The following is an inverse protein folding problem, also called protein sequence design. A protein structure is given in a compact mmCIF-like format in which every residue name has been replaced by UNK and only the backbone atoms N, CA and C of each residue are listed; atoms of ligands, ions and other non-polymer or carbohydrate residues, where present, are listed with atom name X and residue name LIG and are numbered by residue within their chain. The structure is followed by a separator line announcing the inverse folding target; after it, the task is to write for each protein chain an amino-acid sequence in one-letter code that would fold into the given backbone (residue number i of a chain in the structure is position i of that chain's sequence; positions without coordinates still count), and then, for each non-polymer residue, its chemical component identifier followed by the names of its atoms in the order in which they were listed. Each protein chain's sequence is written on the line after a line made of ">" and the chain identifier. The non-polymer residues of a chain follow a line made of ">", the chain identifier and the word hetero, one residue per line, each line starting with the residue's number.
data_IF_835555063405
#
_entry.id   IF_835555063405
#
_cell.length_a   1.000
_cell.length_b   1.000
_cell.length_c   1.000
_cell.angle_alpha   90.00
_cell.angle_beta   90.00
_cell.angle_gamma   90.00
#
_symmetry.space_group_name_H-M   'P 1'
#
loop_
_entity.id
_entity.type
_entity.pdbx_description
1 polymer ?
#
# COMPACT_ATOMS: atom_id res chain seq x y z
N UNK A 1 -23.12 28.63 -13.39
CA UNK A 1 -24.57 28.16 -12.84
C UNK A 1 -25.14 27.13 -14.14
N UNK A 2 -24.36 26.28 -14.23
CA UNK A 2 -24.98 25.23 -15.18
C UNK A 2 -25.55 24.08 -14.43
N UNK A 3 -26.90 23.63 -14.52
CA UNK A 3 -28.32 23.36 -14.51
C UNK A 3 -27.88 21.64 -15.11
N UNK A 4 -27.29 20.93 -14.54
CA UNK A 4 -27.34 19.45 -15.18
C UNK A 4 -28.23 18.81 -14.67
N UNK A 5 -29.61 18.66 -15.96
CA UNK A 5 -30.79 17.91 -15.69
C UNK A 5 -30.01 16.26 -15.74
N UNK A 6 -30.25 15.58 -14.20
CA UNK A 6 -30.26 14.48 -14.26
C UNK A 6 -31.31 13.44 -14.68
N UNK A 7 -32.00 13.51 -15.67
CA UNK A 7 -33.10 12.74 -16.32
C UNK A 7 -33.17 11.03 -15.63
N UNK A 8 -34.05 10.69 -15.34
CA UNK A 8 -33.97 9.34 -14.88
C UNK A 8 -33.69 8.35 -16.57
N UNK A 9 -32.91 7.69 -16.38
CA UNK A 9 -32.44 6.79 -17.23
C UNK A 9 -33.65 5.65 -17.15
N UNK A 10 -34.65 5.40 -18.08
CA UNK A 10 -35.41 4.17 -18.09
C UNK A 10 -34.32 3.27 -18.92
N UNK A 11 -33.70 1.82 -18.06
CA UNK A 11 -33.05 1.04 -18.66
C UNK A 11 -34.28 -0.21 -19.61
N UNK A 12 -34.77 0.25 -20.18
CA UNK A 12 -35.59 -0.53 -21.07
C UNK A 12 -34.68 -1.37 -22.49
N UNK A 13 -34.06 -2.28 -22.28
CA UNK A 13 -33.28 -2.64 -22.86
C UNK A 13 -32.31 -3.37 -23.16
N UNK A 14 -31.10 -3.09 -21.92
CA UNK A 14 -29.79 -3.80 -21.91
C UNK A 14 -30.02 -5.36 -20.93
N UNK A 15 -30.21 -6.29 -21.96
CA UNK A 15 -30.17 -7.48 -21.27
C UNK A 15 -29.27 -8.40 -20.77
N UNK A 16 -27.89 -7.79 -21.74
CA UNK A 16 -26.26 -8.46 -20.83
C UNK A 16 -25.73 -7.21 -20.63
N UNK A 17 -25.10 -6.69 -19.65
CA UNK A 17 -24.14 -5.83 -19.16
C UNK A 17 -22.81 -6.51 -19.78
N UNK A 18 -22.41 -6.40 -20.93
CA UNK A 18 -20.84 -7.00 -21.43
C UNK A 18 -19.61 -6.47 -20.41
N UNK A 19 -19.06 -7.61 -19.71
CA UNK A 19 -18.37 -7.51 -18.36
C UNK A 19 -16.73 -7.04 -18.62
N UNK A 20 -16.56 -6.77 -20.36
CA UNK A 20 -15.17 -6.95 -20.22
C UNK A 20 -14.29 -6.02 -21.45
N UNK A 21 -15.45 -6.21 -22.71
CA UNK A 21 -15.08 -5.77 -24.03
C UNK A 21 -14.52 -4.43 -23.87
N UNK A 22 -13.20 -4.14 -23.76
CA UNK A 22 -12.29 -2.62 -24.41
C UNK A 22 -12.62 -1.61 -23.89
N UNK A 23 -13.30 -1.31 -22.58
CA UNK A 23 -13.05 0.14 -21.98
C UNK A 23 -13.15 -0.49 -20.52
N UNK A 24 -12.43 -0.84 -19.88
CA UNK A 24 -12.34 -0.34 -18.43
C UNK A 24 -13.99 -0.79 -17.30
N UNK A 25 -14.79 -1.38 -18.53
CA UNK A 25 -16.01 -2.60 -17.56
C UNK A 25 -16.66 -2.01 -16.45
N UNK A 26 -17.37 -2.56 -15.80
CA UNK A 26 -18.07 -2.53 -14.37
C UNK A 26 -17.27 -1.56 -13.25
N UNK A 27 -15.97 -2.13 -13.20
CA UNK A 27 -15.07 -2.26 -12.27
C UNK A 27 -14.88 -0.26 -12.46
N UNK A 28 -14.58 0.28 -13.22
CA UNK A 28 -14.10 1.24 -13.56
C UNK A 28 -15.19 3.16 -13.70
N UNK A 29 -16.42 2.09 -13.83
CA UNK A 29 -17.54 3.05 -13.76
C UNK A 29 -17.83 2.65 -12.17
N UNK A 30 -17.38 2.39 -11.50
CA UNK A 30 -17.53 2.27 -9.65
C UNK A 30 -16.71 3.01 -9.33
N UNK A 31 -15.38 2.83 -10.07
CA UNK A 31 -14.14 3.42 -9.22
C UNK A 31 -14.19 4.97 -9.90
N UNK A 32 -15.06 5.44 -10.78
CA UNK A 32 -15.18 6.98 -11.81
C UNK A 32 -16.14 7.26 -10.24
N UNK A 33 -17.75 6.39 -10.04
CA UNK A 33 -17.96 7.31 -9.08
C UNK A 33 -17.90 7.27 -7.91
N UNK A 34 -17.00 6.24 -6.86
CA UNK A 34 -16.86 6.53 -6.05
C UNK A 34 -15.54 7.62 -5.92
N UNK A 35 -14.84 8.09 -6.89
CA UNK A 35 -13.69 9.25 -6.79
C UNK A 35 -14.46 10.56 -6.88
N UNK A 36 -15.76 10.67 -7.82
CA UNK A 36 -16.61 11.88 -7.85
C UNK A 36 -17.53 11.82 -7.09
N UNK A 37 -18.23 11.09 -6.20
CA UNK A 37 -19.97 11.08 -5.61
C UNK A 37 -19.52 12.03 -4.49
N UNK A 38 -20.15 12.55 -4.05
CA UNK A 38 -20.38 13.90 -3.10
C UNK A 38 -20.33 13.20 -1.67
N UNK A 39 -18.99 13.33 -0.66
CA UNK A 39 -19.19 12.83 0.90
C UNK A 39 -20.65 12.72 1.40
N UNK A 40 -21.45 13.12 1.32
CA UNK A 40 -22.74 13.18 2.29
C UNK A 40 -23.38 11.98 1.34
N UNK A 41 -23.70 12.03 0.12
CA UNK A 41 -24.18 10.70 -1.17
C UNK A 41 -23.11 9.44 -0.38
N UNK A 42 -22.41 9.32 -0.13
CA UNK A 42 -21.86 7.94 -0.27
C UNK A 42 -22.04 7.62 1.77
N UNK A 43 -22.74 8.19 2.51
CA UNK A 43 -22.84 7.73 3.44
C UNK A 43 -24.85 7.69 3.74
N UNK A 44 -25.51 8.21 2.19
CA UNK A 44 -26.61 8.66 2.26
C UNK A 44 -27.14 7.35 1.55
N UNK A 45 -27.96 6.08 2.45
CA UNK A 45 -28.13 4.56 1.92
C UNK A 45 -29.10 5.00 0.95
N UNK A 46 -29.93 6.13 0.78
CA UNK A 46 -31.04 6.30 -0.04
C UNK A 46 -30.49 6.95 -1.18
N UNK A 47 -29.11 7.83 -1.43
CA UNK A 47 -28.16 8.53 -2.25
C UNK A 47 -28.33 8.06 -3.63
N UNK A 48 -28.16 8.24 -4.45
CA UNK A 48 -27.59 7.79 -5.96
C UNK A 48 -26.85 7.08 -5.85
N UNK A 49 -25.54 7.44 -5.41
CA UNK A 49 -24.82 6.44 -5.22
C UNK A 49 -25.37 4.93 -5.05
N UNK A 50 -25.96 4.88 -3.52
CA UNK A 50 -26.07 3.59 -3.04
C UNK A 50 -27.40 2.68 -4.42
N UNK A 51 -28.20 3.76 -4.92
CA UNK A 51 -29.01 3.44 -5.93
C UNK A 51 -28.47 2.61 -6.64
N UNK A 52 -27.41 3.34 -7.31
CA UNK A 52 -26.85 2.74 -8.68
C UNK A 52 -26.04 1.63 -8.74
N UNK A 53 -25.55 1.13 -7.64
CA UNK A 53 -24.53 0.29 -6.68
C UNK A 53 -25.72 -1.03 -6.57
N UNK A 54 -26.82 -0.84 -6.16
CA UNK A 54 -27.87 -1.92 -5.64
C UNK A 54 -28.20 -2.19 -7.54
N UNK A 55 -28.71 -1.24 -8.35
CA UNK A 55 -29.03 -1.61 -9.83
C UNK A 55 -27.89 -2.37 -10.18
N UNK A 56 -26.74 -1.80 -10.16
CA UNK A 56 -25.55 -2.61 -11.36
C UNK A 56 -25.17 -3.73 -10.50
N UNK A 57 -25.72 -4.08 -9.26
CA UNK A 57 -25.67 -5.72 -8.79
C UNK A 57 -26.65 -6.59 -8.81
N UNK A 58 -27.82 -5.87 -9.29
CA UNK A 58 -28.78 -6.91 -9.64
C UNK A 58 -28.74 -7.23 -11.37
N UNK A 59 -27.74 -6.52 -11.63
CA UNK A 59 -27.73 -6.75 -13.78
C UNK A 59 -26.73 -7.43 -13.54
N UNK A 60 -25.56 -8.11 -12.24
CA UNK A 60 -24.92 -9.04 -12.56
C UNK A 60 -25.02 -10.45 -12.29
N UNK A 61 -24.44 -11.17 -13.16
CA UNK A 61 -24.93 -12.47 -13.21
C UNK A 61 -23.78 -13.22 -12.01
N UNK A 62 -24.22 -14.48 -11.37
CA UNK A 62 -24.16 -14.99 -10.06
C UNK A 62 -22.84 -14.81 -10.00
N UNK A 63 -21.73 -15.21 -10.18
CA UNK A 63 -20.52 -15.65 -9.84
C UNK A 63 -19.90 -14.16 -9.67
N UNK A 64 -19.98 -12.87 -10.89
CA UNK A 64 -19.86 -11.55 -10.42
C UNK A 64 -20.42 -10.63 -9.47
N UNK A 65 -21.92 -11.41 -9.29
CA UNK A 65 -23.14 -10.52 -8.21
C UNK A 65 -21.88 -10.73 -6.59
N UNK A 66 -21.30 -12.13 -6.39
CA UNK A 66 -20.46 -12.45 -5.28
C UNK A 66 -19.48 -11.65 -5.28
N UNK A 67 -18.81 -10.45 -5.99
CA UNK A 67 -17.75 -9.67 -6.21
C UNK A 67 -18.07 -8.73 -6.36
N UNK A 68 -19.72 -8.33 -6.47
CA UNK A 68 -20.05 -6.99 -5.84
C UNK A 68 -20.71 -7.04 -4.97
N UNK A 69 -21.37 -7.73 -4.49
CA UNK A 69 -21.85 -7.55 -3.20
C UNK A 69 -21.34 -7.80 -1.97
N UNK A 70 -19.58 -8.51 -1.74
CA UNK A 70 -19.07 -7.95 -1.18
C UNK A 70 -18.69 -6.48 -1.47
N UNK A 71 -18.46 -6.10 -2.29
CA UNK A 71 -18.57 -4.58 -3.02
C UNK A 71 -19.49 -3.50 -2.34
N UNK A 72 -20.56 -4.03 -2.56
CA UNK A 72 -21.51 -2.87 -2.06
C UNK A 72 -21.83 -2.94 -0.72
N UNK A 73 -21.78 -4.28 0.06
CA UNK A 73 -21.64 -3.75 1.62
C UNK A 73 -20.99 -3.43 2.26
N UNK A 74 -19.43 -2.90 1.18
CA UNK A 74 -18.32 -2.13 2.14
C UNK A 74 -18.26 -0.26 1.68
N UNK A 75 -19.24 0.08 0.61
CA UNK A 75 -19.57 1.12 0.61
C UNK A 75 -20.52 2.19 1.35
N UNK A 76 -20.97 1.67 2.52
CA UNK A 76 -21.56 2.33 3.34
C UNK A 76 -20.59 3.14 4.53
N UNK A 77 -19.33 2.74 4.25
CA UNK A 77 -18.55 3.35 5.08
C UNK A 77 -17.05 3.45 4.36
N UNK A 78 -16.94 4.51 4.33
CA UNK A 78 -14.74 4.59 3.84
C UNK A 78 -13.93 4.05 4.61
N UNK A 79 -14.30 3.33 6.28
CA UNK A 79 -13.26 3.29 7.12
C UNK A 79 -13.60 1.67 6.98
N UNK A 80 -14.96 1.22 6.66
CA UNK A 80 -15.60 -0.51 6.18
C UNK A 80 -14.69 -0.91 4.90
N UNK A 81 -14.76 0.15 3.38
CA UNK A 81 -14.20 0.19 2.66
C UNK A 81 -12.39 -0.29 2.51
N UNK A 82 -11.65 0.55 3.15
CA UNK A 82 -10.51 0.70 3.35
C UNK A 82 -9.69 -0.69 4.07
N UNK A 83 -10.71 -0.93 5.46
CA UNK A 83 -10.60 -1.91 6.12
C UNK A 83 -11.15 -3.37 5.35
N UNK A 84 -11.72 -3.26 4.36
CA UNK A 84 -12.32 -4.73 2.97
C UNK A 84 -10.91 -4.72 2.13
N UNK A 85 -10.17 -3.70 1.82
CA UNK A 85 -9.15 -4.11 0.82
C UNK A 85 -7.76 -4.15 1.35
N UNK A 86 -7.92 -4.11 2.92
CA UNK A 86 -6.68 -4.87 3.56
C UNK A 86 -7.03 -6.06 3.88
N UNK A 87 -8.32 -5.94 4.78
CA UNK A 87 -8.79 -7.10 5.25
C UNK A 87 -9.15 -8.25 4.07
N UNK A 88 -8.13 -8.50 2.77
CA UNK A 88 -8.36 -9.69 2.28
C UNK A 88 -8.69 -10.78 2.87
N UNK A 89 -8.52 -11.28 4.38
CA UNK A 89 -8.87 -12.21 4.87
C UNK A 89 -10.55 -12.48 5.31
N UNK A 90 -10.89 -11.39 5.57
CA UNK A 90 -12.77 -11.68 5.70
C UNK A 90 -13.38 -12.21 4.33
N UNK A 91 -12.80 -11.22 3.92
CA UNK A 91 -13.46 -11.64 2.27
C UNK A 91 -12.69 -12.81 1.67
N UNK A 92 -11.80 -13.38 2.24
CA UNK A 92 -10.77 -14.27 1.56
C UNK A 92 -11.39 -15.88 1.76
N UNK A 93 -12.32 -15.74 3.27
CA UNK A 93 -12.74 -17.34 2.98
C UNK A 93 -13.95 -17.35 2.07
N UNK A 94 -14.53 -16.20 1.48
CA UNK A 94 -15.16 -16.70 0.27
C UNK A 94 -14.25 -15.96 -0.76
N UNK A 95 -13.07 -16.16 -1.12
CA UNK A 95 -11.98 -15.13 -2.06
C UNK A 95 -10.94 -16.01 -2.50
N UNK A 96 -10.45 -16.92 -1.64
CA UNK A 96 -9.47 -17.82 -1.69
C UNK A 96 -9.38 -18.47 -2.99
N UNK A 97 -10.63 -18.93 -3.66
CA UNK A 97 -10.64 -18.97 -5.02
C UNK A 97 -10.81 -17.67 -6.22
N UNK A 98 -11.58 -16.76 -6.20
CA UNK A 98 -11.52 -15.63 -6.60
C UNK A 98 -10.17 -14.74 -6.55
N UNK A 99 -9.53 -14.77 -5.61
CA UNK A 99 -7.90 -13.92 -5.68
C UNK A 99 -7.08 -14.38 -7.02
N UNK A 100 -7.51 -15.60 -7.09
CA UNK A 100 -6.84 -16.64 -8.52
C UNK A 100 -7.65 -15.95 -10.14
N UNK A 101 -8.51 -15.21 -9.68
CA UNK A 101 -9.25 -14.75 -10.93
C UNK A 101 -8.29 -13.31 -11.24
N UNK A 102 -7.90 -13.27 -12.81
CA UNK A 102 -7.43 -11.96 -13.09
C UNK A 102 -8.47 -10.65 -12.53
N UNK A 103 -9.58 -11.03 -13.25
CA UNK A 103 -10.36 -9.73 -13.47
C UNK A 103 -10.57 -9.65 -12.15
N UNK A 104 -10.89 -10.15 -10.92
CA UNK A 104 -11.14 -9.63 -9.77
C UNK A 104 -9.98 -8.97 -8.69
N UNK A 105 -8.90 -9.46 -9.38
CA UNK A 105 -7.39 -8.57 -9.01
C UNK A 105 -7.58 -7.33 -9.26
N UNK A 106 -7.33 -6.62 -10.71
CA UNK A 106 -7.59 -5.73 -11.39
C UNK A 106 -8.74 -4.78 -10.76
N UNK A 107 -9.68 -5.21 -10.32
CA UNK A 107 -11.27 -4.46 -10.15
C UNK A 107 -11.12 -3.57 -8.60
N UNK A 108 -9.95 -4.58 -8.15
CA UNK A 108 -9.60 -4.61 -6.35
C UNK A 108 -8.54 -3.38 -6.63
N UNK A 109 -7.41 -3.45 -7.16
CA UNK A 109 -6.51 -2.55 -8.04
C UNK A 109 -7.39 -1.12 -8.11
N UNK A 110 -7.97 -0.91 -8.94
CA UNK A 110 -8.52 0.34 -10.08
C UNK A 110 -9.39 0.80 -8.53
N UNK A 111 -10.34 -0.03 -7.32
CA UNK A 111 -10.63 0.83 -6.85
C UNK A 111 -9.99 1.30 -5.52
N UNK A 112 -9.02 0.51 -4.87
CA UNK A 112 -8.16 1.08 -4.21
C UNK A 112 -7.26 2.18 -4.70
N UNK A 113 -6.72 2.74 -5.87
CA UNK A 113 -6.04 3.65 -6.74
C UNK A 113 -7.08 4.74 -6.52
N UNK A 114 -8.82 4.73 -7.14
CA UNK A 114 -9.78 5.34 -6.54
C UNK A 114 -9.69 5.63 -5.01
N UNK A 115 -9.80 5.20 -4.19
CA UNK A 115 -9.69 5.27 -2.64
C UNK A 115 -8.57 6.04 -2.12
N UNK A 116 -7.52 5.81 -2.81
CA UNK A 116 -6.21 6.50 -2.45
C UNK A 116 -6.44 8.17 -3.03
N UNK A 117 -6.51 8.10 -4.38
CA UNK A 117 -7.04 9.75 -4.59
C UNK A 117 -8.46 10.39 -3.26
N UNK A 118 -9.15 9.52 -2.94
CA UNK A 118 -10.26 10.31 -2.73
C UNK A 118 -9.93 10.45 -1.23
N UNK A 119 -9.17 9.68 -0.60
CA UNK A 119 -8.72 10.23 0.85
C UNK A 119 -7.53 11.06 0.87
N UNK A 120 -6.31 10.82 -0.39
CA UNK A 120 -5.13 11.60 -0.39
C UNK A 120 -5.31 12.70 -1.58
N UNK A 121 -5.79 13.25 -2.19
CA UNK A 121 -6.37 13.75 -3.36
C UNK A 121 -6.04 13.22 -4.46
N UNK A 122 -5.81 14.06 -5.74
CA UNK A 122 -5.02 13.75 -6.67
C UNK A 122 -4.05 14.34 -6.90
N UNK A 123 -2.71 13.92 -7.74
CA UNK A 123 -1.41 14.49 -7.38
C UNK A 123 -1.12 15.22 -8.83
N UNK A 124 -0.63 15.96 -8.98
CA UNK A 124 -0.70 16.73 -9.75
C UNK A 124 0.13 16.90 -11.24
N UNK A 125 1.18 15.95 -11.27
CA UNK A 125 1.89 15.36 -11.57
C UNK A 125 2.16 13.88 -12.02
N UNK A 126 2.11 13.33 -13.36
CA UNK A 126 1.67 11.92 -13.46
C UNK A 126 3.54 11.38 -12.78
N UNK A 127 3.26 10.79 -11.75
CA UNK A 127 4.45 10.45 -10.97
C UNK A 127 5.12 9.60 -11.81
N UNK A 128 6.86 9.83 -11.86
CA UNK A 128 7.87 9.11 -11.90
C UNK A 128 8.56 8.68 -10.44
N UNK A 129 8.60 8.97 -9.68
CA UNK A 129 8.49 8.38 -7.92
C UNK A 129 7.94 7.62 -7.42
N UNK A 130 8.17 6.76 -6.29
CA UNK A 130 7.66 6.50 -5.29
C UNK A 130 6.71 7.47 -4.37
N UNK A 131 7.83 8.72 -4.23
CA UNK A 131 7.72 10.09 -3.32
C UNK A 131 6.16 10.63 -3.96
N UNK A 132 5.38 10.61 -2.46
CA UNK A 132 3.98 11.52 -2.43
C UNK A 132 4.01 12.46 -2.06
N UNK A 133 3.51 13.74 -3.08
CA UNK A 133 3.59 15.27 -2.83
C UNK A 133 3.03 15.61 -1.55
N UNK A 134 3.23 16.59 -0.96
CA UNK A 134 3.28 16.77 0.46
C UNK A 134 1.70 16.91 0.23
N UNK A 135 0.66 17.67 -0.43
CA UNK A 135 -0.46 18.56 -0.29
C UNK A 135 -1.38 16.92 -0.09
N UNK A 136 -0.72 15.62 -1.12
CA UNK A 136 -1.04 14.21 -1.21
C UNK A 136 -0.86 13.50 0.12
N UNK A 137 -0.39 13.89 1.48
CA UNK A 137 -0.04 13.25 2.60
C UNK A 137 -0.98 13.81 3.64
N UNK A 138 -1.37 12.58 4.75
CA UNK A 138 -1.86 13.34 6.10
C UNK A 138 -0.95 12.88 6.67
N UNK A 139 -1.02 13.55 8.03
CA UNK A 139 -0.46 13.01 9.42
C UNK A 139 -0.98 11.77 9.53
N UNK A 140 -0.17 10.98 10.38
CA UNK A 140 -0.94 9.97 11.07
C UNK A 140 -2.26 9.93 12.03
N UNK A 141 -2.20 11.11 12.79
CA UNK A 141 -3.12 11.86 13.72
C UNK A 141 -3.98 11.74 12.65
N UNK A 142 -4.14 12.97 11.43
CA UNK A 142 -5.42 12.87 10.59
C UNK A 142 -5.89 11.68 10.23
N UNK A 143 -5.42 10.99 9.68
CA UNK A 143 -5.79 9.59 8.77
C UNK A 143 -6.62 9.04 10.30
N UNK A 144 -5.65 7.82 10.86
CA UNK A 144 -6.14 7.19 12.33
C UNK A 144 -7.50 8.01 13.02
N UNK A 145 -7.35 9.19 13.46
CA UNK A 145 -8.67 10.01 13.72
C UNK A 145 -10.02 9.78 12.99
N UNK A 146 -9.86 9.76 11.69
CA UNK A 146 -10.76 9.60 11.05
C UNK A 146 -11.26 8.38 10.58
N UNK A 147 -10.35 7.10 10.54
CA UNK A 147 -10.50 5.84 10.61
C UNK A 147 -10.19 4.91 12.00
N UNK A 148 -10.41 5.06 13.15
CA UNK A 148 -9.54 4.27 14.13
C UNK A 148 -9.28 3.03 13.70
N UNK A 149 -10.55 2.60 13.81
CA UNK A 149 -9.80 0.84 13.83
C UNK A 149 -8.89 0.42 12.57
N UNK A 150 -8.35 1.24 11.53
CA UNK A 150 -7.36 0.75 10.55
C UNK A 150 -5.81 0.91 11.43
N UNK A 151 -5.46 1.38 12.40
CA UNK A 151 -4.30 1.75 13.65
C UNK A 151 -4.03 0.33 13.55
N UNK A 152 -4.63 -0.55 14.30
CA UNK A 152 -4.19 -1.99 15.05
C UNK A 152 -4.91 -2.73 14.17
N UNK A 153 -5.45 -2.63 12.98
CA UNK A 153 -5.67 -3.63 12.04
C UNK A 153 -4.11 -3.43 10.99
N UNK A 154 -3.51 -2.41 10.38
CA UNK A 154 -2.35 -2.22 10.15
C UNK A 154 -1.36 -2.78 10.45
N UNK A 155 -1.17 -2.34 11.67
CA UNK A 155 0.01 -3.26 12.33
C UNK A 155 -0.28 -4.84 12.56
N UNK A 156 -1.53 -5.33 12.88
CA UNK A 156 -1.75 -6.77 12.70
C UNK A 156 -0.90 -7.43 11.29
N UNK A 157 -1.78 -6.38 10.24
CA UNK A 157 -1.37 -7.20 9.00
C UNK A 157 0.21 -6.79 8.29
N UNK A 158 0.78 -6.02 8.86
CA UNK A 158 2.61 -5.96 8.70
C UNK A 158 3.16 -6.67 9.68
N UNK A 159 2.73 -7.06 10.89
CA UNK A 159 2.97 -8.47 11.57
C UNK A 159 2.74 -9.66 10.63
N UNK A 160 1.88 -10.01 10.46
CA UNK A 160 1.55 -11.27 9.69
C UNK A 160 2.55 -11.27 8.00
N UNK A 161 2.72 -10.00 7.76
CA UNK A 161 3.24 -10.07 6.42
C UNK A 161 4.75 -10.67 6.84
N UNK A 162 5.09 -9.67 7.85
CA UNK A 162 7.07 -9.96 8.05
C UNK A 162 7.00 -11.07 9.21
N UNK A 163 5.96 -12.09 9.36
CA UNK A 163 5.88 -13.56 10.35
C UNK A 163 6.08 -14.52 8.75
N UNK A 164 5.80 -13.92 7.71
CA UNK A 164 5.73 -14.94 6.39
C UNK A 164 7.28 -15.01 6.07
N UNK A 165 7.96 -14.25 6.09
CA UNK A 165 8.84 -14.02 6.03
C UNK A 165 10.00 -14.74 6.78
N UNK A 166 10.00 -14.68 8.02
CA UNK A 166 10.81 -15.22 8.97
C UNK A 166 11.43 -16.55 9.11
N UNK A 167 12.72 -17.19 9.02
CA UNK A 167 13.26 -18.44 8.70
C UNK A 167 13.25 -18.90 9.76
N UNK A 168 13.76 -17.98 11.08
CA UNK A 168 13.69 -18.30 12.72
C UNK A 168 13.10 -19.41 12.81
N UNK A 169 11.66 -19.23 12.35
CA UNK A 169 10.66 -20.05 13.88
C UNK A 169 10.41 -21.72 12.80
N UNK A 170 11.38 -22.31 12.36
CA UNK A 170 11.57 -23.45 12.09
C UNK A 170 10.63 -24.14 10.87
N UNK A 171 9.38 -23.02 10.53
CA UNK A 171 8.36 -23.10 9.32
C UNK A 171 8.67 -22.76 7.64
N UNK A 172 8.58 -23.60 7.39
CA UNK A 172 8.82 -23.15 5.52
C UNK A 172 8.22 -21.86 5.46
N UNK A 173 9.00 -21.02 5.20
CA UNK A 173 8.47 -19.74 4.81
C UNK A 173 7.48 -19.70 4.20
N UNK A 174 5.81 -18.98 4.69
CA UNK A 174 4.79 -19.21 4.24
C UNK A 174 4.89 -18.01 3.51
N UNK A 175 5.55 -16.91 2.68
CA UNK A 175 5.52 -16.11 1.85
C UNK A 175 5.43 -16.22 0.82
N UNK A 176 4.27 -15.41 0.30
CA UNK A 176 3.65 -15.69 -1.13
C UNK A 176 2.56 -14.96 -1.54
N UNK A 177 1.54 -15.36 -2.26
CA UNK A 177 0.56 -14.77 -3.26
C UNK A 177 0.10 -13.68 -2.03
N UNK A 178 -0.42 -14.25 -1.18
CA UNK A 178 -1.51 -13.56 -0.22
C UNK A 178 -0.38 -12.21 0.43
N UNK A 179 0.36 -12.70 1.01
CA UNK A 179 0.86 -11.39 1.39
C UNK A 179 1.73 -10.60 0.78
N UNK A 180 2.05 -11.06 -1.04
CA UNK A 180 2.08 -9.72 -1.99
C UNK A 180 1.00 -8.72 -2.17
N UNK A 181 -0.51 -9.37 -2.27
CA UNK A 181 -1.74 -8.92 -2.05
C UNK A 181 -1.97 -7.37 -1.18
N UNK A 182 -1.51 -8.47 0.19
CA UNK A 182 -1.87 -7.54 1.21
C UNK A 182 -0.80 -6.60 1.39
N UNK A 183 0.43 -7.11 0.97
CA UNK A 183 2.24 -5.57 1.39
C UNK A 183 1.45 -4.19 0.46
N UNK A 184 0.96 -4.71 -0.70
CA UNK A 184 0.73 -3.39 -1.87
C UNK A 184 -0.32 -2.15 -1.45
N UNK A 185 -1.33 -2.71 -0.64
CA UNK A 185 -1.98 -1.54 -0.61
C UNK A 185 -1.62 -0.64 1.17
N UNK A 186 -1.64 -1.78 1.61
CA UNK A 186 -0.96 -1.26 3.14
C UNK A 186 0.72 -0.25 2.65
N UNK A 187 1.70 -0.74 2.10
CA UNK A 187 2.40 -0.14 1.73
C UNK A 187 2.41 1.44 1.40
N UNK A 188 1.22 1.15 -0.27
CA UNK A 188 0.54 2.48 -0.50
C UNK A 188 0.34 3.63 0.23
N UNK A 189 -0.54 2.92 1.19
CA UNK A 189 -1.22 3.75 2.32
C UNK A 189 -0.02 4.51 3.08
N UNK A 190 0.87 3.85 3.79
CA UNK A 190 1.94 4.46 4.60
C UNK A 190 2.72 5.65 3.67
N UNK A 191 2.92 5.22 2.27
CA UNK A 191 4.16 6.09 1.39
C UNK A 191 2.50 7.63 1.73
N UNK A 192 1.75 7.53 1.78
CA UNK A 192 0.84 9.05 2.03
C UNK A 192 0.77 8.83 2.99
N UNK A 193 1.25 8.46 4.35
CA UNK A 193 1.24 9.02 5.63
C UNK A 193 2.45 9.83 5.98
N UNK A 194 2.86 10.75 6.85
CA UNK A 194 3.80 11.38 7.59
C UNK A 194 3.94 11.36 9.08
N UNK A 195 4.62 11.45 9.92
CA UNK A 195 5.05 11.44 11.45
C UNK A 195 3.73 12.53 11.74
N UNK A 196 2.92 12.44 13.29
CA UNK A 196 2.22 13.74 13.73
C UNK A 196 3.54 14.51 14.50
N UNK A 197 3.59 15.55 14.16
CA UNK A 197 4.76 16.43 14.88
C UNK A 197 4.10 16.70 16.24
N UNK A 198 4.35 16.14 17.63
CA UNK A 198 3.66 16.27 18.09
C UNK A 198 3.81 17.53 19.36
N UNK A 199 2.59 18.47 19.72
CA UNK A 199 2.51 19.32 20.30
C UNK A 199 2.38 18.69 21.86
N UNK A 200 2.74 19.51 22.86
CA UNK A 200 2.88 19.16 24.56
C UNK A 200 1.75 18.60 24.73
N UNK A 201 0.33 18.74 24.36
CA UNK A 201 -0.98 18.10 24.65
C UNK A 201 -1.49 17.01 24.06
N UNK A 202 -0.22 16.45 23.32
CA UNK A 202 -1.17 15.52 22.10
C UNK A 202 -0.54 13.87 22.86
N UNK A 203 -2.38 13.08 22.66
CA UNK A 203 -2.45 12.24 23.28
C UNK A 203 -1.81 11.09 21.40
N UNK A 204 -0.67 10.42 21.98
CA UNK A 204 0.27 9.73 21.23
C UNK A 204 -0.37 8.77 20.99
N UNK A 205 -1.70 8.27 20.59
CA UNK A 205 -2.39 7.14 20.03
C UNK A 205 -1.69 6.79 18.47
N UNK A 206 -1.39 7.28 17.54
CA UNK A 206 -1.35 6.83 16.59
C UNK A 206 0.25 7.15 16.10
N UNK A 207 1.20 6.87 16.75
CA UNK A 207 2.70 6.57 16.22
C UNK A 207 2.50 5.99 15.33
N UNK A 208 3.45 6.26 14.17
CA UNK A 208 4.54 5.79 12.58
C UNK A 208 5.37 4.12 13.37
N UNK A 209 6.06 4.55 14.44
CA UNK A 209 7.24 4.00 14.93
C UNK A 209 6.70 2.41 14.91
N UNK A 210 5.67 1.87 15.67
CA UNK A 210 5.56 0.49 15.84
C UNK A 210 5.30 0.11 14.07
N UNK A 211 5.08 0.48 13.14
CA UNK A 211 5.60 -0.44 11.74
C UNK A 211 7.27 -0.70 11.39
N UNK A 212 8.23 0.27 11.64
CA UNK A 212 9.62 0.48 11.10
C UNK A 212 9.76 -1.17 11.43
N UNK A 213 9.90 -2.01 12.11
CA UNK A 213 10.88 -3.40 12.37
C UNK A 213 10.49 -4.47 11.44
N UNK A 214 8.46 -4.26 10.70
CA UNK A 214 7.99 -4.98 10.39
C UNK A 214 8.30 -4.08 8.98
N UNK A 215 8.55 -3.08 8.36
CA UNK A 215 8.98 -2.83 7.05
C UNK A 215 10.39 -2.60 7.21
N UNK A 216 11.37 -3.02 7.89
CA UNK A 216 12.45 -3.66 8.09
C UNK A 216 13.16 -4.53 7.37
N UNK A 217 12.20 -5.65 8.18
CA UNK A 217 11.81 -7.10 7.46
C UNK A 217 11.90 -7.27 6.32
N UNK A 218 10.40 -6.42 6.25
CA UNK A 218 10.19 -6.54 4.41
C UNK A 218 11.21 -5.81 3.40
N UNK A 219 11.85 -4.92 4.00
CA UNK A 219 12.83 -4.21 3.42
C UNK A 219 14.04 -5.18 2.68
N UNK A 220 14.58 -6.09 4.12
CA UNK A 220 15.50 -6.94 3.94
C UNK A 220 15.37 -8.03 4.04
N UNK A 221 14.43 -8.82 3.64
CA UNK A 221 14.26 -10.15 3.57
C UNK A 221 13.19 -10.63 2.28
N UNK A 222 12.57 -9.73 1.75
CA UNK A 222 11.07 -9.76 0.84
C UNK A 222 12.18 -9.87 -0.67
N UNK A 223 11.90 -11.12 -1.74
CA UNK A 223 12.41 -10.99 -3.08
C UNK A 223 12.23 -10.02 -3.79
N UNK A 224 10.67 -9.93 -3.54
CA UNK A 224 10.11 -9.34 -4.87
C UNK A 224 10.42 -7.52 -4.73
N UNK A 225 11.09 -6.90 -5.83
CA UNK A 225 11.63 -5.76 -5.93
C UNK A 225 10.77 -4.44 -5.77
N UNK A 226 9.27 -4.63 -6.37
CA UNK A 226 8.84 -3.92 -6.59
C UNK A 226 8.01 -3.35 -4.86
N UNK A 227 7.84 -4.65 -4.06
CA UNK A 227 7.12 -4.41 -2.92
C UNK A 227 8.63 -3.81 -1.82
N UNK A 228 9.60 -3.67 -2.33
CA UNK A 228 10.69 -3.62 -1.62
C UNK A 228 11.13 -2.06 -1.59
N UNK A 229 10.90 -2.06 -2.71
CA UNK A 229 11.05 -0.56 -3.26
C UNK A 229 9.98 0.32 -2.67
N UNK A 230 8.64 -0.24 -2.50
CA UNK A 230 7.64 0.56 -1.77
C UNK A 230 7.64 0.24 -0.40
N UNK A 231 8.30 -0.66 0.36
CA UNK A 231 9.06 -0.70 2.29
C UNK A 231 9.76 0.63 2.13
N UNK A 232 10.72 0.57 1.19
CA UNK A 232 11.90 1.77 1.10
C UNK A 232 10.93 2.99 1.31
N UNK A 233 10.11 3.49 0.50
CA UNK A 233 9.37 4.74 -0.20
C UNK A 233 8.69 4.94 1.47
N UNK A 234 7.83 3.99 1.96
CA UNK A 234 7.28 3.88 3.24
C UNK A 234 8.31 4.60 4.70
N UNK A 235 9.27 3.71 4.56
CA UNK A 235 10.30 3.73 5.61
C UNK A 235 10.23 5.66 5.16
N UNK A 236 10.66 6.09 4.12
CA UNK A 236 11.14 7.38 4.07
C UNK A 236 9.99 8.32 4.30
N UNK A 237 8.98 7.75 4.15
CA UNK A 237 7.75 8.68 4.45
C UNK A 237 7.49 8.89 5.92
N UNK A 238 7.54 7.69 6.64
CA UNK A 238 6.66 7.55 8.18
C UNK A 238 7.56 8.08 9.10
N UNK A 239 8.97 7.73 8.85
CA UNK A 239 10.10 8.01 9.78
C UNK A 239 10.28 9.44 10.05
N UNK A 240 10.69 9.52 11.14
CA UNK A 240 11.37 11.13 11.70
C UNK A 240 12.61 10.71 11.71
N UNK A 241 13.48 11.95 11.15
CA UNK A 241 14.80 12.41 10.74
C UNK A 241 15.45 11.04 11.93
N UNK A 242 15.12 11.50 12.85
CA UNK A 242 16.20 10.47 14.38
C UNK A 242 15.54 9.66 14.29
N UNK A 243 14.70 8.70 13.70
CA UNK A 243 14.66 7.14 13.79
C UNK A 243 15.24 6.82 12.48
N UNK A 244 15.07 7.69 11.16
CA UNK A 244 15.74 7.39 9.85
C UNK A 244 17.17 7.28 10.36
N UNK A 245 18.11 8.19 10.75
CA UNK A 245 19.60 7.94 11.36
C UNK A 245 19.40 7.05 12.02
N UNK A 246 18.60 6.14 12.75
CA UNK A 246 18.81 5.19 13.76
C UNK A 246 18.81 4.05 12.98
N UNK A 247 17.67 4.43 11.97
CA UNK A 247 17.98 2.83 10.84
C UNK A 247 19.23 2.98 10.00
N UNK A 248 19.51 3.57 9.70
CA UNK A 248 21.15 4.16 8.70
C UNK A 248 22.40 3.57 9.22
N UNK A 249 22.21 3.78 10.95
CA UNK A 249 23.35 3.76 11.76
C UNK A 249 22.98 2.19 12.13
N UNK A 250 21.98 1.58 12.27
CA UNK A 250 22.04 0.46 12.70
C UNK A 250 21.95 -0.48 11.24
N UNK A 251 21.78 -0.48 10.04
CA UNK A 251 22.46 -1.16 9.28
C UNK A 251 23.80 -1.17 8.83
N UNK A 252 24.22 -0.19 8.84
CA UNK A 252 26.19 0.08 8.80
C UNK A 252 26.50 -0.83 10.07
N UNK A 253 25.86 -1.17 11.27
CA UNK A 253 26.57 -1.87 11.58
C UNK A 253 26.37 -3.35 11.33
N UNK A 254 25.25 -3.62 11.14
CA UNK A 254 24.68 -4.97 10.05
C UNK A 254 25.92 -5.22 9.25
N UNK A 255 26.23 -4.07 8.37
CA UNK A 255 27.48 -4.63 7.21
C UNK A 255 29.01 -5.20 7.96
N UNK A 256 29.13 -4.39 8.99
CA UNK A 256 30.16 -4.63 9.34
C UNK A 256 30.33 -6.34 10.12
N UNK A 257 29.45 -6.73 10.95
CA UNK A 257 28.82 -8.06 11.44
C UNK A 257 29.00 -9.17 10.16
N UNK A 258 28.16 -8.93 8.92
CA UNK A 258 28.23 -9.33 7.81
C UNK A 258 29.98 -9.73 7.07
N UNK A 259 30.47 -8.70 7.03
CA UNK A 259 31.83 -8.53 6.77
C UNK A 259 32.98 -9.78 7.75
N UNK A 260 32.84 -10.15 8.83
CA UNK A 260 33.99 -10.95 9.78
C UNK A 260 33.67 -12.02 9.44
N UNK A 261 32.70 -12.64 9.18
CA UNK A 261 32.17 -14.10 8.97
C UNK A 261 32.76 -14.50 7.73
N UNK A 262 34.20 -15.43 7.81
CA UNK A 262 34.77 -15.75 6.40
C UNK A 262 34.11 -15.40 5.17
N UNK A 263 35.51 -14.86 4.70
CA UNK A 263 36.72 -14.90 3.69
C UNK A 263 35.69 -14.43 2.63
N UNK A 264 34.26 -14.98 2.17
CA UNK A 264 33.60 -14.87 0.86
C UNK A 264 32.13 -14.51 1.52
N UNK A 265 31.76 -13.24 2.06
CA UNK A 265 30.79 -12.56 2.81
C UNK A 265 29.49 -12.88 1.81
N UNK A 266 28.85 -13.82 1.91
CA UNK A 266 27.79 -14.20 1.55
C UNK A 266 26.41 -13.46 1.93
N UNK A 267 26.80 -11.91 1.65
CA UNK A 267 26.14 -10.84 2.24
C UNK A 267 24.79 -10.85 0.98
N UNK A 268 23.39 -11.07 1.55
CA UNK A 268 22.30 -11.39 0.59
C UNK A 268 21.69 -10.22 -0.62
N UNK A 269 22.07 -10.75 -2.30
CA UNK A 269 21.37 -9.57 -2.45
C UNK A 269 20.23 -8.72 -1.99
N UNK A 270 19.37 -9.06 -1.68
CA UNK A 270 18.41 -8.67 -0.51
C UNK A 270 18.66 -7.87 0.17
N UNK A 271 19.99 -7.52 1.16
CA UNK A 271 20.40 -6.88 2.25
C UNK A 271 21.02 -5.32 0.98
N UNK A 272 21.60 -6.13 0.42
CA UNK A 272 22.79 -4.64 -0.93
C UNK A 272 21.31 -4.29 -1.34
N UNK A 273 20.76 -4.60 -1.70
CA UNK A 273 19.43 -3.80 -2.80
C UNK A 273 18.04 -2.86 -1.54
N UNK A 274 18.41 -3.41 -0.52
CA UNK A 274 17.36 -2.87 0.26
C UNK A 274 18.12 -1.77 0.72
N UNK A 275 20.12 -1.50 1.28
CA UNK A 275 20.20 -0.19 1.18
C UNK A 275 20.74 0.76 0.36
N UNK A 276 20.72 0.12 -0.95
CA UNK A 276 20.76 0.47 -2.37
C UNK A 276 19.21 1.38 -2.66
N UNK A 277 18.18 0.89 -2.32
CA UNK A 277 16.84 1.46 -2.61
C UNK A 277 16.96 2.76 -1.48
N UNK A 278 17.12 2.48 -0.30
CA UNK A 278 17.35 3.68 1.23
C UNK A 278 18.02 4.99 0.46
N UNK A 279 19.20 4.55 0.21
CA UNK A 279 20.39 6.02 -0.69
C UNK A 279 19.59 6.80 -1.63
N UNK A 280 18.74 5.55 -2.47
CA UNK A 280 18.43 6.02 -3.65
C UNK A 280 17.53 7.13 -3.22
N UNK A 281 16.41 6.98 -2.07
CA UNK A 281 15.42 7.81 -2.01
C UNK A 281 15.79 8.81 -1.27
N UNK A 282 16.96 8.74 -0.12
CA UNK A 282 17.55 9.67 0.16
C UNK A 282 18.43 11.10 -0.81
N UNK A 283 18.57 10.53 -1.85
CA UNK A 283 19.28 11.62 -2.97
C UNK A 283 18.34 11.92 -3.95
N UNK A 284 16.92 10.66 -4.14
CA UNK A 284 15.64 12.19 -4.57
C UNK A 284 15.05 12.98 -3.71
N UNK A 285 15.32 12.80 -2.27
CA UNK A 285 14.59 13.72 -1.39
C UNK A 285 15.63 14.86 -0.91
N UNK A 286 16.65 14.41 -1.81
CA UNK A 286 17.93 15.76 -1.22
C UNK A 286 17.91 15.76 0.77
N UNK A 287 17.60 15.01 1.03
CA UNK A 287 17.92 14.99 2.70
C UNK A 287 19.37 14.96 2.85
N UNK A 288 19.55 15.95 4.14
CA UNK A 288 21.10 15.88 4.45
C UNK A 288 21.67 14.77 4.41
N UNK A 289 23.12 15.04 4.04
CA UNK A 289 24.14 13.63 4.33
C UNK A 289 24.30 13.89 5.78
N UNK A 290 24.23 12.46 6.41
CA UNK A 290 24.78 12.03 7.42
C UNK A 290 25.45 11.02 7.43
N UNK A 291 26.75 10.88 8.03
CA UNK A 291 27.73 10.11 8.48
C UNK A 291 27.76 8.99 7.76
N UNK A 292 26.58 8.44 8.46
CA UNK A 292 25.47 7.01 8.00
C UNK A 292 25.68 6.61 6.52
N UNK A 293 24.68 7.93 5.91
CA UNK A 293 24.78 7.94 4.69
C UNK A 293 25.94 7.54 3.52
N UNK A 294 27.01 8.47 4.13
CA UNK A 294 28.24 8.59 3.84
C UNK A 294 28.83 7.08 3.99
N UNK A 295 29.03 6.50 4.97
CA UNK A 295 29.59 5.25 5.21
C UNK A 295 28.76 4.19 4.24
N UNK A 296 27.40 4.18 4.32
CA UNK A 296 27.24 2.99 3.58
C UNK A 296 26.97 3.29 2.01
N UNK A 297 27.04 4.64 1.78
CA UNK A 297 27.85 4.44 -0.09
C UNK A 297 28.53 4.27 -0.17
N UNK A 298 29.95 4.36 0.66
CA UNK A 298 31.10 3.28 0.07
C UNK A 298 31.36 2.20 0.10
N UNK A 299 30.27 1.65 1.53
CA UNK A 299 30.10 0.07 1.66
C UNK A 299 29.39 -0.17 -0.06
N UNK A 300 28.48 0.40 -0.37
CA UNK A 300 27.88 0.18 -1.63
C UNK A 300 28.54 -0.36 -2.63
N UNK A 301 29.26 0.94 -3.21
CA UNK A 301 30.24 0.72 -4.10
C UNK A 301 31.46 -0.25 -4.33
N UNK A 302 32.07 -0.55 -2.66
CA UNK A 302 32.75 -1.87 -2.52
C UNK A 302 31.91 -3.20 -3.12
N UNK A 303 30.91 -3.40 -2.95
CA UNK A 303 30.01 -4.03 -3.23
C UNK A 303 29.38 -4.62 -4.64
N UNK A 304 29.28 -3.30 -5.33
CA UNK A 304 29.21 -3.70 -6.66
C UNK A 304 30.75 -3.73 -7.21
N UNK A 305 31.04 -3.99 -6.94
CA UNK A 305 32.72 -4.01 -7.49
C UNK A 305 32.83 -5.85 -7.80
N UNK A 306 32.28 -6.17 -6.26
CA UNK A 306 32.72 -7.57 -6.20
C UNK A 306 31.19 -8.28 -6.95
N UNK A 307 30.21 -8.12 -7.01
CA UNK A 307 29.27 -8.42 -7.62
C UNK A 307 29.29 -8.16 -9.69
N UNK A 308 29.91 -7.02 -10.04
CA UNK A 308 30.70 -7.32 -11.45
C UNK A 308 31.81 -8.37 -11.75
N UNK A 309 32.75 -8.48 -10.37
CA UNK A 309 33.60 -9.68 -10.96
C UNK A 309 33.24 -11.34 -10.94
N UNK A 310 31.93 -11.58 -10.90
CA UNK A 310 31.23 -12.68 -11.11
C UNK A 310 30.34 -12.84 -12.30
N UNK A 311 30.84 -11.79 -12.84
CA UNK A 311 29.89 -12.21 -14.57
C UNK A 311 30.63 -12.35 -16.04
N UNK A 312 32.11 -12.29 -15.46
CA UNK A 312 32.54 -12.61 -16.88
C UNK A 312 33.22 -13.98 -16.62
#
# INVERSE_FOLDING_TARGET
>A
MVKTNFGCINWEGCQKLCVTRRSAGLPHLIASLLENAPINDLNDEHGLFHQTMRQLLACSEQSIALTFSAFFSCIQNLQSLFFLILNAHSVLQLMDHLQKIWQVRNAHTQLFAALIKRIFGTPSVERRTLHIETRCKQTSNEFFKRYPSLYEFFLSQMSYISDGLDEKNNKIPQFGCKHLFLAFPLLITLTHLRPHISSLNDDFHYSLQPFLPNLLTLLLYIPAYSIKALASAAIMSISKDSELERILNWLFIQTKQLSTFNGTSNISQNFVSAIQLLLLHINELKLSVSESVEKLSVWINKQKLFLNCYVT
#
